data_IF_617779279377
#
_entry.id   IF_617779279377
#
_cell.length_a   1.000
_cell.length_b   1.000
_cell.length_c   1.000
_cell.angle_alpha   90.00
_cell.angle_beta   90.00
_cell.angle_gamma   90.00
#
_symmetry.space_group_name_H-M   'P 1'
#
loop_
_entity.id
_entity.type
_entity.pdbx_description
1 polymer ?
#
# COMPACT_ATOMS: atom_id res chain seq x y z
N UNK A 1 -25.86 -17.71 -28.24
CA UNK A 1 -24.11 -17.40 -27.75
C UNK A 1 -23.69 -16.61 -28.20
N UNK A 2 -23.92 -15.49 -27.44
CA UNK A 2 -23.98 -13.65 -28.27
C UNK A 2 -22.49 -13.07 -28.43
N UNK A 3 -22.44 -12.78 -29.96
CA UNK A 3 -21.37 -12.28 -30.71
C UNK A 3 -20.48 -10.98 -29.85
N UNK A 4 -21.55 -10.62 -28.53
CA UNK A 4 -21.08 -9.12 -27.69
C UNK A 4 -20.20 -9.71 -26.57
N UNK A 5 -20.26 -10.72 -26.10
CA UNK A 5 -19.18 -11.48 -25.34
C UNK A 5 -17.63 -11.58 -25.68
N UNK A 6 -17.53 -11.67 -26.92
CA UNK A 6 -15.81 -11.73 -27.30
C UNK A 6 -15.63 -10.56 -27.57
N UNK A 7 -15.53 -9.69 -27.14
CA UNK A 7 -14.78 -8.37 -27.54
C UNK A 7 -14.11 -7.52 -26.78
N UNK A 8 -13.80 -7.71 -25.22
CA UNK A 8 -13.27 -7.11 -24.18
C UNK A 8 -11.92 -8.31 -23.52
N UNK A 9 -11.58 -9.57 -23.89
CA UNK A 9 -10.94 -10.49 -23.61
C UNK A 9 -9.17 -9.77 -22.86
N UNK A 10 -8.59 -8.64 -22.23
CA UNK A 10 -7.09 -8.67 -22.43
C UNK A 10 -6.62 -10.23 -22.62
N UNK A 11 -5.72 -10.51 -23.44
CA UNK A 11 -4.70 -11.31 -23.76
C UNK A 11 -3.75 -11.47 -22.40
N UNK A 12 -3.86 -12.97 -22.27
CA UNK A 12 -3.60 -13.49 -20.97
C UNK A 12 -1.67 -13.58 -21.08
N UNK A 13 -1.12 -12.97 -19.86
CA UNK A 13 -0.10 -12.79 -19.85
C UNK A 13 1.06 -14.01 -19.40
N UNK A 14 1.85 -14.62 -20.49
CA UNK A 14 2.60 -15.60 -19.87
C UNK A 14 3.44 -15.06 -18.64
N UNK A 15 3.87 -15.53 -17.69
CA UNK A 15 5.23 -14.94 -16.87
C UNK A 15 5.91 -16.47 -15.87
N UNK A 16 6.92 -15.65 -15.28
CA UNK A 16 7.62 -16.86 -14.53
C UNK A 16 6.98 -16.68 -12.91
N UNK A 17 6.57 -15.45 -12.72
CA UNK A 17 6.51 -15.13 -11.30
C UNK A 17 5.25 -13.73 -11.47
N UNK A 18 4.35 -13.55 -10.62
CA UNK A 18 3.37 -12.55 -9.90
C UNK A 18 3.87 -11.81 -8.88
N UNK A 19 4.19 -10.74 -8.90
CA UNK A 19 4.67 -9.83 -7.03
C UNK A 19 3.33 -9.13 -7.32
N UNK A 20 2.50 -9.71 -5.75
CA UNK A 20 1.60 -8.40 -5.17
C UNK A 20 2.11 -7.72 -4.27
N UNK A 21 2.33 -6.63 -4.83
CA UNK A 21 2.87 -5.84 -3.95
C UNK A 21 4.10 -5.24 -4.10
N UNK A 22 4.52 -3.37 -4.87
CA UNK A 22 5.25 -2.85 -4.65
C UNK A 22 6.07 -1.90 -4.26
N UNK A 23 5.51 -2.35 -2.47
CA UNK A 23 6.54 -1.92 -2.01
C UNK A 23 8.03 -2.50 -1.97
N UNK A 24 8.58 -2.11 -1.04
CA UNK A 24 10.36 -2.30 -0.30
C UNK A 24 10.89 -3.35 -0.61
N UNK A 25 10.07 -4.44 -0.05
CA UNK A 25 10.31 -5.94 -0.57
C UNK A 25 10.03 -6.44 -1.65
N UNK A 26 8.48 -5.58 -2.23
CA UNK A 26 8.37 -6.40 -3.62
C UNK A 26 9.24 -5.88 -4.59
N UNK A 27 9.67 -4.93 -4.63
CA UNK A 27 10.69 -4.21 -5.11
C UNK A 27 12.14 -5.28 -5.58
N UNK A 28 12.64 -5.24 -4.02
CA UNK A 28 13.66 -6.04 -3.65
C UNK A 28 13.78 -7.59 -4.23
N UNK A 29 12.40 -8.02 -3.87
CA UNK A 29 11.83 -9.32 -4.81
C UNK A 29 12.17 -9.84 -6.36
N UNK A 30 12.06 -8.49 -6.87
CA UNK A 30 12.18 -8.18 -8.45
C UNK A 30 13.60 -8.82 -8.93
N UNK A 31 14.59 -7.91 -7.88
CA UNK A 31 16.23 -8.11 -7.82
C UNK A 31 16.21 -9.11 -8.00
N UNK A 32 16.18 -10.35 -6.79
CA UNK A 32 16.46 -11.46 -6.06
C UNK A 32 16.21 -12.47 -7.69
N UNK A 33 14.67 -12.25 -8.09
CA UNK A 33 14.22 -13.22 -8.56
C UNK A 33 15.28 -12.74 -10.53
N UNK A 34 15.34 -11.72 -10.99
CA UNK A 34 16.12 -11.45 -11.56
C UNK A 34 17.60 -11.99 -11.61
N UNK A 35 18.08 -12.07 -10.41
CA UNK A 35 19.94 -12.82 -10.28
C UNK A 35 19.24 -14.35 -10.81
N UNK A 36 18.45 -14.56 -10.84
CA UNK A 36 17.72 -16.34 -10.99
C UNK A 36 17.58 -16.34 -11.84
N UNK A 37 17.30 -15.35 -12.61
CA UNK A 37 16.82 -15.25 -14.05
C UNK A 37 15.36 -15.32 -14.31
N UNK A 38 14.76 -15.23 -13.52
CA UNK A 38 13.50 -15.78 -13.80
C UNK A 38 12.69 -13.97 -13.74
N UNK A 39 11.82 -14.21 -14.76
CA UNK A 39 10.67 -12.64 -15.08
C UNK A 39 9.78 -12.71 -14.19
N UNK A 40 9.60 -11.09 -13.88
CA UNK A 40 8.17 -10.94 -12.80
C UNK A 40 7.32 -9.80 -13.01
N UNK A 41 6.41 -10.03 -13.45
CA UNK A 41 5.04 -8.55 -13.47
C UNK A 41 4.81 -8.73 -11.56
N UNK A 42 5.09 -7.04 -11.18
CA UNK A 42 4.26 -6.29 -10.38
C UNK A 42 2.88 -6.37 -10.44
N UNK A 43 2.24 -6.45 -9.59
CA UNK A 43 0.92 -5.61 -9.19
C UNK A 43 0.60 -5.13 -8.30
N UNK A 44 0.24 -4.07 -8.23
CA UNK A 44 0.06 -2.93 -6.96
C UNK A 44 -1.54 -2.42 -6.73
N UNK A 45 -2.27 -2.07 -6.01
CA UNK A 45 -3.59 -1.52 -5.91
C UNK A 45 -3.08 0.03 -5.53
N UNK A 46 -2.10 0.21 -5.18
CA UNK A 46 -1.74 2.24 -5.44
C UNK A 46 -1.08 2.70 -6.94
N UNK A 47 -1.07 3.36 -7.01
CA UNK A 47 -1.02 4.06 -8.73
C UNK A 47 0.48 4.40 -8.97
N UNK A 48 1.46 3.91 -7.58
CA UNK A 48 2.70 4.64 -7.51
C UNK A 48 3.43 3.36 -6.42
N UNK A 49 4.87 3.34 -6.67
CA UNK A 49 5.40 2.11 -6.20
C UNK A 49 5.97 2.85 -4.87
N UNK A 50 6.35 1.96 -3.88
CA UNK A 50 6.95 1.97 -2.94
C UNK A 50 5.76 1.66 -1.81
N UNK A 51 4.52 1.22 -1.96
CA UNK A 51 3.70 0.94 -1.09
C UNK A 51 3.42 1.59 0.48
N UNK A 52 3.60 1.32 1.58
CA UNK A 52 3.69 1.97 2.39
C UNK A 52 4.39 3.24 3.15
N UNK A 53 5.90 2.88 2.54
CA UNK A 53 6.53 4.02 2.86
C UNK A 53 6.39 5.24 1.98
N UNK A 54 6.01 5.25 1.14
CA UNK A 54 5.65 6.69 0.08
C UNK A 54 4.10 6.97 0.79
N UNK A 55 3.14 5.91 1.16
CA UNK A 55 1.66 6.62 1.66
C UNK A 55 1.89 6.96 2.49
N UNK A 56 2.94 6.84 3.66
CA UNK A 56 2.42 6.87 4.75
C UNK A 56 4.13 7.93 5.50
N UNK A 57 4.99 8.08 4.81
CA UNK A 57 5.79 8.54 5.39
C UNK A 57 6.81 8.49 4.32
N UNK A 58 6.60 9.24 2.90
CA UNK A 58 7.73 9.58 2.02
C UNK A 58 9.06 10.02 2.51
N UNK A 59 8.93 11.36 3.62
CA UNK A 59 9.68 12.30 3.60
C UNK A 59 10.30 11.99 5.20
N UNK A 60 9.98 11.00 6.02
CA UNK A 60 10.29 10.16 7.26
C UNK A 60 11.64 9.65 7.48
N UNK A 61 13.05 9.76 7.84
CA UNK A 61 13.83 9.49 8.01
C UNK A 61 13.84 7.94 8.43
N UNK A 62 14.60 7.26 7.71
CA UNK A 62 14.99 5.71 8.15
C UNK A 62 16.51 5.43 8.29
N UNK A 63 16.22 4.68 9.40
CA UNK A 63 17.80 4.39 9.91
C UNK A 63 18.60 3.05 9.92
N UNK A 64 17.70 2.27 10.19
CA UNK A 64 18.09 0.97 10.20
C UNK A 64 17.96 -0.05 8.96
N UNK A 65 18.56 0.85 7.35
CA UNK A 65 19.15 0.24 6.28
C UNK A 65 20.26 -0.24 6.20
N UNK A 66 20.67 -1.19 6.27
CA UNK A 66 22.38 -1.88 6.20
C UNK A 66 23.29 -1.11 5.57
N UNK A 67 24.11 -0.77 5.32
CA UNK A 67 25.20 0.13 4.87
C UNK A 67 24.60 1.95 4.74
N UNK A 68 23.33 2.20 5.08
CA UNK A 68 22.93 3.48 4.27
C UNK A 68 22.41 4.07 5.84
N UNK A 69 23.38 4.91 6.75
CA UNK A 69 23.28 5.58 7.82
C UNK A 69 22.07 6.42 7.83
N UNK A 70 21.69 6.75 6.86
CA UNK A 70 20.50 7.26 7.18
C UNK A 70 19.52 7.75 5.63
N UNK A 71 18.38 7.82 4.76
CA UNK A 71 17.45 8.04 3.71
C UNK A 71 16.39 7.97 3.86
N UNK A 72 15.77 9.05 3.48
CA UNK A 72 13.89 9.03 3.89
C UNK A 72 13.51 7.69 2.75
N UNK A 73 12.10 7.55 3.17
CA UNK A 73 11.32 6.17 2.64
C UNK A 73 11.49 6.56 0.92
N UNK A 74 11.15 7.64 0.40
CA UNK A 74 11.45 8.33 -0.59
C UNK A 74 12.62 8.29 -1.49
N UNK A 75 14.05 8.04 -0.55
CA UNK A 75 14.92 7.72 -1.36
C UNK A 75 15.29 6.35 -1.66
N UNK A 76 15.07 5.81 -0.07
CA UNK A 76 14.94 4.24 -0.53
C UNK A 76 14.30 3.59 -1.38
N UNK A 77 13.59 4.25 -2.05
CA UNK A 77 12.38 3.31 -2.81
C UNK A 77 13.01 3.36 -4.16
N UNK A 78 13.29 4.86 -4.73
CA UNK A 78 14.42 5.38 -6.03
C UNK A 78 15.55 4.90 -5.75
N UNK A 79 16.32 4.46 -4.72
CA UNK A 79 17.09 3.23 -4.87
C UNK A 79 17.27 1.74 -5.22
N UNK A 80 15.73 0.91 -5.14
CA UNK A 80 15.57 -0.15 -5.21
C UNK A 80 14.52 0.09 -6.41
N UNK A 81 14.46 0.70 -7.43
CA UNK A 81 13.88 1.26 -8.70
C UNK A 81 14.55 1.43 -9.65
N UNK A 82 15.70 1.73 -8.73
CA UNK A 82 17.07 1.99 -9.60
C UNK A 82 18.13 0.56 -9.59
N UNK A 83 18.17 -0.19 -8.49
CA UNK A 83 18.48 -1.41 -8.77
C UNK A 83 18.12 -2.53 -9.23
N UNK A 84 16.53 -2.79 -9.44
CA UNK A 84 15.72 -3.52 -10.29
C UNK A 84 15.59 -3.19 -12.24
N UNK A 85 16.60 -1.64 -12.69
CA UNK A 85 15.91 -1.62 -14.03
C UNK A 85 16.86 -2.28 -14.86
N UNK A 86 17.70 -2.98 -14.82
CA UNK A 86 18.66 -4.35 -15.25
C UNK A 86 17.62 -5.78 -15.81
N UNK A 87 16.89 -5.80 -14.91
CA UNK A 87 15.57 -6.89 -15.26
C UNK A 87 14.40 -6.20 -15.80
N UNK A 88 14.00 -5.13 -16.25
CA UNK A 88 13.12 -4.33 -17.13
C UNK A 88 12.08 -4.95 -16.61
N UNK A 89 11.57 -5.18 -14.98
CA UNK A 89 9.85 -5.31 -14.84
C UNK A 89 8.91 -4.85 -15.23
N UNK A 90 7.74 -5.29 -15.37
CA UNK A 90 7.06 -4.73 -15.67
C UNK A 90 5.68 -4.57 -14.59
N UNK A 91 5.38 -3.45 -14.17
CA UNK A 91 4.32 -2.86 -13.47
C UNK A 91 3.04 -2.29 -14.11
N UNK A 92 2.04 -2.87 -13.59
CA UNK A 92 0.35 -2.97 -13.12
C UNK A 92 0.04 -2.67 -12.03
N UNK A 93 -0.10 -0.81 -11.89
CA UNK A 93 -0.08 -0.16 -10.68
C UNK A 93 -1.51 0.66 -11.20
N UNK A 94 -2.28 0.70 -9.51
CA UNK A 94 -3.84 1.20 -9.31
C UNK A 94 -4.76 -0.52 -9.82
N UNK A 95 -3.64 -1.39 -10.02
CA UNK A 95 -4.77 -2.66 -9.79
C UNK A 95 -4.53 -3.60 -8.92
N UNK A 96 -5.79 -4.23 -8.31
CA UNK A 96 -5.38 -5.23 -6.73
C UNK A 96 -5.93 -6.20 -7.87
N UNK A 97 -5.36 -7.26 -7.32
CA UNK A 97 -5.56 -8.59 -7.79
C UNK A 97 -6.66 -8.92 -7.03
N UNK A 98 -7.42 -9.17 -7.74
CA UNK A 98 -9.04 -10.13 -7.33
C UNK A 98 -9.23 -11.38 -7.13
N UNK A 99 -8.78 -12.16 -7.85
CA UNK A 99 -8.09 -13.76 -8.09
C UNK A 99 -7.15 -13.99 -8.13
N UNK A 100 -7.14 -15.77 -7.56
CA UNK A 100 -5.96 -16.49 -7.75
C UNK A 100 -6.33 -17.92 -7.57
N UNK A 101 -5.85 -18.57 -8.91
CA UNK A 101 -6.74 -20.29 -8.84
C UNK A 101 -5.54 -20.86 -9.41
N UNK A 102 -5.39 -22.35 -9.22
CA UNK A 102 -4.22 -22.90 -9.30
C UNK A 102 -5.18 -23.40 -10.38
N UNK A 103 -4.19 -23.50 -11.70
CA UNK A 103 -4.53 -24.83 -12.85
C UNK A 103 -4.20 -26.28 -12.34
N UNK A 104 -4.77 -27.19 -13.69
CA UNK A 104 -3.99 -28.95 -13.30
C UNK A 104 -2.52 -28.56 -13.89
N UNK A 105 -2.15 -28.03 -14.14
CA UNK A 105 -0.70 -28.20 -14.56
C UNK A 105 0.16 -27.47 -13.89
N UNK A 106 -0.62 -27.32 -12.30
CA UNK A 106 0.23 -26.25 -11.29
C UNK A 106 0.73 -24.97 -11.46
N UNK A 107 0.57 -23.89 -12.50
CA UNK A 107 0.15 -22.50 -12.70
C UNK A 107 -0.56 -22.07 -12.41
N UNK A 108 -0.86 -20.61 -12.08
CA UNK A 108 -1.74 -20.25 -11.14
C UNK A 108 -2.50 -19.15 -12.59
N UNK A 109 -3.42 -19.20 -12.30
CA UNK A 109 -4.40 -17.88 -13.59
C UNK A 109 -4.98 -16.93 -12.47
N UNK A 110 -3.62 -15.24 -12.39
CA UNK A 110 -4.04 -14.65 -11.47
C UNK A 110 -5.18 -13.31 -12.63
N UNK A 111 -6.11 -13.06 -11.95
CA UNK A 111 -6.81 -11.60 -12.31
C UNK A 111 -6.32 -10.79 -11.41
N UNK A 112 -6.63 -8.73 -11.75
CA UNK A 112 -6.93 -7.96 -11.24
C UNK A 112 -8.01 -7.31 -11.68
N UNK A 113 -8.31 -6.35 -10.94
CA UNK A 113 -9.65 -5.29 -10.61
C UNK A 113 -9.67 -4.57 -12.04
N UNK A 114 -8.43 -4.83 -13.22
CA UNK A 114 -8.88 -3.56 -14.12
C UNK A 114 -8.72 -5.02 -15.13
N UNK A 115 -9.08 -6.01 -15.25
CA UNK A 115 -9.16 -7.27 -15.98
C UNK A 115 -7.99 -7.85 -16.33
N UNK A 116 -6.32 -7.27 -16.22
CA UNK A 116 -5.53 -7.96 -16.30
C UNK A 116 -5.40 -9.65 -15.95
N UNK A 117 -4.92 -10.38 -17.20
CA UNK A 117 -5.20 -11.86 -16.38
C UNK A 117 -3.49 -12.29 -17.19
N UNK A 118 -2.93 -13.21 -15.92
CA UNK A 118 -1.24 -13.75 -15.72
C UNK A 118 -2.02 -15.39 -15.66
N UNK A 119 -0.79 -16.05 -16.54
CA UNK A 119 -0.42 -17.31 -16.22
C UNK A 119 0.79 -17.15 -15.94
N UNK A 120 0.71 -17.46 -14.69
CA UNK A 120 2.29 -17.43 -13.99
C UNK A 120 2.79 -19.00 -13.31
N UNK A 121 4.23 -19.00 -13.37
CA UNK A 121 4.57 -20.20 -12.88
C UNK A 121 4.40 -20.20 -11.05
N UNK A 122 4.59 -19.16 -10.57
CA UNK A 122 4.43 -18.87 -9.00
C UNK A 122 4.22 -17.62 -8.57
N UNK A 123 3.35 -17.45 -7.63
CA UNK A 123 2.71 -16.36 -7.06
C UNK A 123 3.77 -15.59 -5.61
N UNK A 124 4.64 -14.85 -5.64
CA UNK A 124 4.86 -14.24 -4.34
C UNK A 124 3.54 -12.77 -4.01
N UNK A 125 3.36 -13.26 -2.39
CA UNK A 125 2.16 -12.16 -2.22
C UNK A 125 3.62 -11.22 -1.56
N UNK A 126 3.79 -9.65 -1.73
CA UNK A 126 4.74 -8.95 -0.82
C UNK A 126 3.83 -8.01 -0.69
N UNK A 127 2.66 -7.78 0.13
CA UNK A 127 1.62 -7.13 -0.06
C UNK A 127 1.47 -6.42 1.61
N UNK A 128 2.71 -6.10 2.34
CA UNK A 128 2.81 -5.35 3.57
C UNK A 128 1.72 -5.96 4.75
N UNK A 129 1.00 -4.60 4.79
CA UNK A 129 -0.72 -5.04 5.78
C UNK A 129 -1.49 -5.17 4.97
N UNK A 130 -1.58 -5.37 3.55
CA UNK A 130 -2.45 -5.84 2.90
C UNK A 130 -2.78 -4.23 2.00
N UNK A 131 -3.77 -4.30 1.34
CA UNK A 131 -4.44 -2.78 1.02
C UNK A 131 -4.66 -1.96 2.30
N UNK A 132 -4.39 -0.99 1.76
CA UNK A 132 -4.47 0.11 2.98
C UNK A 132 -5.83 0.96 2.39
N UNK A 133 -7.37 0.49 2.69
CA UNK A 133 -8.32 0.90 3.11
C UNK A 133 -8.50 2.19 4.24
N UNK A 134 -8.94 3.59 3.79
CA UNK A 134 -9.19 4.80 4.90
C UNK A 134 -10.40 4.04 5.78
N UNK A 135 -10.24 4.13 7.06
CA UNK A 135 -11.39 3.85 7.83
C UNK A 135 -12.67 4.95 7.51
N UNK A 136 -13.33 3.95 7.09
CA UNK A 136 -14.77 4.52 6.61
C UNK A 136 -15.83 5.22 7.78
N UNK A 137 -16.54 6.73 7.69
CA UNK A 137 -17.40 6.95 8.20
C UNK A 137 -18.45 6.38 8.35
N UNK A 138 -19.20 5.87 9.70
CA UNK A 138 -19.85 4.60 9.26
C UNK A 138 -21.21 5.49 9.91
N UNK A 139 -21.70 6.42 9.16
CA UNK A 139 -23.01 6.79 9.60
C UNK A 139 -23.92 6.96 8.03
N UNK A 140 -25.51 6.87 8.46
CA UNK A 140 -25.85 6.54 6.95
C UNK A 140 -26.22 7.72 5.96
N UNK A 141 -25.80 7.45 4.62
CA UNK A 141 -25.90 8.35 3.55
C UNK A 141 -24.21 8.98 3.38
N UNK A 142 -23.28 8.30 4.18
CA UNK A 142 -21.94 8.41 3.95
C UNK A 142 -21.01 7.98 2.30
N UNK A 143 -22.10 7.14 1.93
CA UNK A 143 -21.37 6.25 0.99
C UNK A 143 -21.70 6.90 -0.19
N UNK A 144 -22.90 7.52 -0.31
CA UNK A 144 -23.46 8.50 -1.35
C UNK A 144 -22.89 9.87 -1.11
N UNK A 145 -22.31 10.22 -1.10
CA UNK A 145 -21.10 11.39 -0.58
C UNK A 145 -19.65 11.12 -0.95
N UNK A 146 -18.96 9.76 -0.54
CA UNK A 146 -17.75 9.13 -0.95
C UNK A 146 -17.08 10.21 -2.24
N UNK A 147 -16.45 10.50 -2.37
CA UNK A 147 -15.88 10.98 -3.78
C UNK A 147 -16.24 12.03 -4.31
N UNK A 148 -17.68 13.02 -3.65
CA UNK A 148 -18.12 13.80 -4.15
C UNK A 148 -17.86 15.50 -2.99
N UNK A 149 -18.56 14.72 -2.22
CA UNK A 149 -18.39 16.11 -0.94
C UNK A 149 -17.71 15.26 0.59
N UNK A 150 -17.22 13.85 0.59
CA UNK A 150 -16.72 13.29 1.61
C UNK A 150 -15.83 12.61 0.72
N UNK A 151 -14.36 12.79 1.87
CA UNK A 151 -12.97 12.55 1.16
C UNK A 151 -12.20 11.64 1.97
N UNK A 152 -11.43 10.41 1.44
CA UNK A 152 -10.75 10.21 2.59
C UNK A 152 -8.86 10.70 2.16
N UNK A 153 -8.93 11.26 1.62
CA UNK A 153 -7.34 11.85 0.58
C UNK A 153 -7.83 12.73 -0.28
N UNK A 154 -6.88 13.97 -0.18
CA UNK A 154 -6.95 15.07 -0.57
C UNK A 154 -5.99 15.03 -1.97
N UNK A 155 -6.71 14.93 -3.35
CA UNK A 155 -6.21 14.57 -4.45
C UNK A 155 -5.35 16.45 -5.23
N UNK A 156 -7.11 16.79 -4.97
CA UNK A 156 -6.93 18.48 -5.64
C UNK A 156 -7.26 19.64 -4.85
N UNK A 157 -6.45 20.23 -3.67
CA UNK A 157 -6.57 21.24 -2.53
C UNK A 157 -7.60 21.87 -3.10
N UNK A 158 -7.32 22.59 -4.07
CA UNK A 158 -8.01 23.77 -4.94
C UNK A 158 -9.35 23.35 -4.64
N UNK A 159 -10.11 22.00 -4.67
CA UNK A 159 -11.82 22.12 -4.71
C UNK A 159 -12.42 22.74 -3.47
N UNK A 160 -11.71 22.58 -2.33
CA UNK A 160 -11.68 23.48 -0.97
C UNK A 160 -11.70 24.77 -0.71
N UNK A 161 -11.42 25.41 -2.09
CA UNK A 161 -10.89 27.22 -2.21
C UNK A 161 -12.67 28.10 -1.64
N UNK A 162 -12.59 28.90 -0.66
CA UNK A 162 -13.59 29.22 -0.21
C UNK A 162 -14.73 28.40 -0.07
N UNK A 163 -14.48 27.29 0.33
CA UNK A 163 -15.59 26.58 1.47
C UNK A 163 -15.59 26.47 2.66
N UNK A 164 -16.89 25.81 3.57
CA UNK A 164 -17.13 25.76 4.38
C UNK A 164 -16.57 24.21 4.38
N UNK A 165 -15.32 23.78 5.32
CA UNK A 165 -14.62 22.63 5.71
C UNK A 165 -14.36 21.85 6.53
N UNK A 166 -15.34 20.52 6.81
CA UNK A 166 -14.63 19.77 8.26
C UNK A 166 -13.61 18.65 7.71
N UNK A 167 -12.47 18.87 8.80
CA UNK A 167 -11.79 17.82 8.64
C UNK A 167 -12.12 16.64 9.98
N UNK A 168 -11.92 15.43 10.11
CA UNK A 168 -12.42 14.37 10.76
C UNK A 168 -10.70 13.89 11.38
N UNK A 169 -10.36 13.79 12.44
CA UNK A 169 -9.42 13.17 12.50
C UNK A 169 -8.26 13.79 13.76
N UNK A 170 -6.95 13.48 13.96
CA UNK A 170 -6.63 13.45 14.58
C UNK A 170 -4.43 13.21 15.00
N UNK A 171 -4.40 12.47 13.92
CA UNK A 171 -3.12 12.38 13.55
C UNK A 171 -2.19 13.46 12.21
N UNK A 172 -1.01 12.75 12.05
CA UNK A 172 -0.69 14.11 11.12
C UNK A 172 -1.06 14.45 10.10
N UNK A 173 -1.37 13.55 9.09
CA UNK A 173 -2.55 13.59 7.90
C UNK A 173 -3.56 14.66 7.97
N UNK A 174 -4.45 14.79 9.17
CA UNK A 174 -5.41 15.73 9.84
C UNK A 174 -4.70 16.70 10.09
N UNK A 175 -3.67 17.26 11.40
CA UNK A 175 -3.27 18.45 11.37
C UNK A 175 -2.45 18.77 10.07
N UNK A 176 -1.67 18.42 9.49
CA UNK A 176 -1.04 18.76 7.73
C UNK A 176 -2.02 19.59 7.28
N UNK A 177 -3.33 18.54 6.80
CA UNK A 177 -4.55 19.42 5.48
C UNK A 177 -5.14 20.56 6.57
N UNK A 178 -5.35 20.46 8.25
CA UNK A 178 -6.35 21.85 8.81
C UNK A 178 -5.03 22.90 8.69
N UNK A 179 -3.80 22.51 8.67
CA UNK A 179 -2.70 24.06 8.82
C UNK A 179 -2.22 24.13 7.33
N UNK A 180 -2.20 23.45 6.52
CA UNK A 180 -2.30 23.69 4.81
C UNK A 180 -3.83 24.61 3.98
N UNK A 181 -4.81 24.32 4.85
CA UNK A 181 -6.18 24.71 3.92
C UNK A 181 -6.98 25.90 4.70
N UNK A 182 -6.62 25.96 6.09
CA UNK A 182 -6.71 27.42 7.05
C UNK A 182 -7.29 28.84 6.64
N UNK A 183 -6.26 28.82 5.56
CA UNK A 183 -6.00 30.31 4.72
C UNK A 183 -6.77 30.27 3.46
N UNK A 184 -6.91 29.35 3.00
CA UNK A 184 -7.92 29.07 1.42
C UNK A 184 -9.15 28.85 1.34
N UNK A 185 -9.77 28.50 2.82
CA UNK A 185 -11.25 28.06 2.68
C UNK A 185 -11.77 29.39 3.42
N UNK A 186 -13.20 29.31 3.34
CA UNK A 186 -14.22 29.77 4.00
C UNK A 186 -14.08 30.22 5.37
N UNK A 187 -14.19 28.46 5.62
CA UNK A 187 -14.28 28.37 7.50
C UNK A 187 -13.21 26.50 7.68
N UNK A 188 -12.99 26.79 8.67
CA UNK A 188 -12.20 24.97 9.07
C UNK A 188 -13.08 24.62 10.12
N UNK A 189 -13.08 23.67 10.57
CA UNK A 189 -13.45 22.93 11.74
C UNK A 189 -13.01 21.63 11.49
N UNK A 190 -12.19 21.73 13.02
CA UNK A 190 -11.22 20.24 13.03
C UNK A 190 -11.89 18.97 14.05
N UNK A 191 -12.47 17.84 14.11
CA UNK A 191 -13.30 17.41 14.83
C UNK A 191 -13.07 16.48 15.24
N UNK A 192 -12.89 16.26 16.44
CA UNK A 192 -12.02 14.62 17.04
C UNK A 192 -12.74 14.22 18.43
N UNK A 193 -12.39 13.12 18.50
CA UNK A 193 -13.33 12.07 19.78
C UNK A 193 -12.92 13.08 21.26
N UNK A 194 -11.82 13.34 21.03
CA UNK A 194 -10.78 13.81 22.42
C UNK A 194 -9.90 14.63 22.21
N UNK A 195 -9.21 15.26 22.98
CA UNK A 195 -8.24 16.46 23.43
C UNK A 195 -7.05 16.16 22.79
N UNK A 196 -6.73 14.83 23.05
CA UNK A 196 -5.53 13.98 22.25
C UNK A 196 -5.13 13.29 21.05
N UNK A 197 -4.10 14.35 20.91
CA UNK A 197 -3.67 14.17 19.14
C UNK A 197 -2.20 13.17 18.90
N UNK A 198 -2.60 12.52 18.54
CA UNK A 198 -1.43 11.48 17.55
C UNK A 198 -0.22 12.14 17.25
N UNK A 199 -0.69 13.54 16.33
CA UNK A 199 0.76 14.23 15.67
C UNK A 199 1.50 14.89 16.16
N UNK A 200 2.67 15.00 15.22
CA UNK A 200 3.70 15.83 15.62
C UNK A 200 3.01 16.94 16.62
N UNK A 201 3.98 17.25 17.75
CA UNK A 201 3.70 18.06 19.01
C UNK A 201 3.90 19.84 18.53
N UNK A 202 4.46 19.64 17.38
CA UNK A 202 4.41 21.14 16.83
C UNK A 202 3.32 21.46 15.89
N UNK A 203 3.13 20.63 15.69
CA UNK A 203 1.50 20.79 14.48
C UNK A 203 0.68 20.83 15.38
N UNK A 204 0.59 20.15 16.86
CA UNK A 204 -0.43 20.53 17.64
C UNK A 204 -0.81 22.01 18.17
N UNK A 205 0.76 22.55 18.61
CA UNK A 205 0.85 23.60 18.86
C UNK A 205 0.11 24.81 17.71
N UNK A 206 0.98 24.32 16.93
CA UNK A 206 0.27 24.96 15.68
C UNK A 206 -1.26 25.74 15.54
N UNK A 207 -2.05 24.07 15.56
CA UNK A 207 -3.83 24.39 15.20
C UNK A 207 -3.94 25.46 16.68
N UNK A 208 -3.65 24.77 17.80
CA UNK A 208 -3.85 25.75 18.90
C UNK A 208 -4.00 27.17 18.65
N UNK A 209 -2.76 27.88 18.15
CA UNK A 209 -2.70 29.01 18.04
C UNK A 209 -3.64 29.31 17.09
N UNK A 210 -3.89 28.45 15.87
CA UNK A 210 -5.08 28.85 14.56
C UNK A 210 -6.00 29.10 15.36
N UNK A 211 -6.86 28.32 16.61
CA UNK A 211 -8.11 28.48 16.92
C UNK A 211 -8.17 29.73 18.01
N UNK A 212 -7.20 29.58 18.62
CA UNK A 212 -6.86 30.98 19.31
C UNK A 212 -7.16 32.99 18.55
N UNK A 213 -6.38 32.25 17.43
CA UNK A 213 -6.66 33.33 16.55
C UNK A 213 -7.93 33.52 15.88
N UNK A 214 -8.65 32.39 16.00
CA UNK A 214 -10.30 32.42 15.41
C UNK A 214 -10.14 31.95 13.90
N UNK A 215 -9.12 31.56 13.24
CA UNK A 215 -8.49 31.33 11.81
C UNK A 215 -9.20 29.82 11.50
N UNK A 216 -9.39 28.56 12.92
CA UNK A 216 -10.01 27.69 12.34
C UNK A 216 -10.47 27.29 13.71
N UNK A 217 -11.75 26.15 14.15
CA UNK A 217 -12.44 25.80 15.58
C UNK A 217 -11.68 24.45 15.45
N UNK A 218 -11.86 24.07 16.82
CA UNK A 218 -11.76 22.73 17.23
C UNK A 218 -13.12 21.88 17.95
N UNK A 219 -13.65 21.07 17.88
CA UNK A 219 -14.88 20.53 17.87
C UNK A 219 -14.36 19.08 18.67
N UNK A 220 -14.29 19.13 20.10
CA UNK A 220 -14.78 17.19 20.67
C UNK A 220 -15.84 17.01 20.45
N UNK A 221 -15.94 16.02 19.84
CA UNK A 221 -16.86 14.81 19.52
C UNK A 221 -17.07 14.31 18.20
N UNK A 222 -17.72 13.04 18.28
CA UNK A 222 -18.30 11.92 17.08
C UNK A 222 -19.06 12.52 16.35
N UNK A 223 -18.89 12.27 14.90
CA UNK A 223 -19.94 12.39 14.06
C UNK A 223 -20.77 11.65 13.84
N UNK A 224 -22.20 11.70 14.12
CA UNK A 224 -23.13 10.90 14.13
C UNK A 224 -24.27 10.90 13.02
N UNK A 225 -23.85 11.98 12.20
CA UNK A 225 -25.07 12.39 10.81
C UNK A 225 -24.35 13.16 9.87
N UNK A 226 -25.02 13.19 8.75
CA UNK A 226 -24.70 13.87 7.61
C UNK A 226 -25.75 14.40 7.25
N UNK A 227 -26.04 15.77 6.94
CA UNK A 227 -27.27 16.26 6.16
C UNK A 227 -26.94 16.73 4.74
N UNK A 228 -27.17 16.39 3.91
CA UNK A 228 -27.30 16.55 2.37
C UNK A 228 -28.71 16.46 1.39
N UNK A 229 -28.14 17.68 -0.06
CA UNK A 229 -29.18 17.10 -0.89
C UNK A 229 -28.70 16.40 -2.12
N UNK A 230 -29.25 15.49 -1.97
CA UNK A 230 -28.60 14.44 -3.63
C UNK A 230 -27.10 14.12 -2.95
N UNK A 231 -26.01 14.75 -3.55
CA UNK A 231 -24.58 14.56 -3.49
C UNK A 231 -23.71 15.56 -2.77
N UNK A 232 -24.62 16.76 -2.24
CA UNK A 232 -23.91 18.45 -1.89
C UNK A 232 -24.18 18.21 -0.01
N UNK A 233 -23.36 17.65 0.47
CA UNK A 233 -23.56 18.44 1.51
C UNK A 233 -23.60 19.24 2.22
N UNK A 234 -24.20 19.34 3.24
CA UNK A 234 -24.96 20.77 3.76
C UNK A 234 -24.49 20.64 5.19
N UNK A 235 -24.28 20.24 6.19
CA UNK A 235 -23.85 20.31 7.59
C UNK A 235 -23.69 18.56 8.26
N UNK A 236 -22.83 18.70 8.96
CA UNK A 236 -22.72 17.57 9.96
C UNK A 236 -23.27 17.57 11.15
N UNK A 237 -23.54 16.61 12.05
CA UNK A 237 -23.68 16.54 13.25
C UNK A 237 -22.51 15.73 14.05
N UNK A 238 -22.44 16.44 15.61
CA UNK A 238 -21.17 16.12 16.01
C UNK A 238 -21.64 16.24 17.81
N UNK A 239 -22.07 14.60 17.53
CA UNK A 239 -22.12 14.44 19.53
C UNK A 239 -20.77 14.54 20.34
N UNK A 240 -20.96 15.88 21.49
CA UNK A 240 -19.71 15.74 22.61
C UNK A 240 -20.18 14.42 23.64
N UNK A 241 -19.18 14.53 24.21
CA UNK A 241 -19.50 12.80 25.64
C UNK A 241 -20.21 13.70 26.50
N UNK A 242 -20.89 14.98 26.25
CA UNK A 242 -21.68 15.13 27.28
C UNK A 242 -23.37 14.86 26.71
N UNK A 243 -23.43 14.18 25.65
CA UNK A 243 -24.54 14.48 24.68
C UNK A 243 -25.12 15.14 24.04
N UNK A 244 -24.64 16.55 24.04
CA UNK A 244 -25.05 17.75 23.39
C UNK A 244 -24.53 17.60 21.88
N UNK A 245 -25.68 17.27 20.77
CA UNK A 245 -25.31 17.36 19.35
C UNK A 245 -25.44 18.62 18.41
N UNK A 246 -24.12 19.22 18.13
CA UNK A 246 -23.93 20.68 17.65
C UNK A 246 -23.89 19.87 16.01
N UNK A 247 -24.75 21.05 15.11
CA UNK A 247 -25.24 21.02 13.60
C UNK A 247 -23.79 21.74 12.93
N UNK A 248 -22.35 21.54 12.52
CA UNK A 248 -21.75 22.13 11.47
C UNK A 248 -21.92 21.85 10.45
N UNK A 249 -22.04 23.18 9.69
CA UNK A 249 -22.39 23.39 8.78
C UNK A 249 -20.90 23.12 7.75
N UNK A 250 -21.05 22.23 6.62
CA UNK A 250 -20.03 21.63 5.97
C UNK A 250 -20.01 21.21 4.64
N UNK A 251 -19.71 21.87 3.38
CA UNK A 251 -19.61 21.72 1.79
C UNK A 251 -18.94 20.22 1.71
N UNK A 252 -17.75 20.52 2.91
CA UNK A 252 -16.77 18.92 2.22
C UNK A 252 -16.24 18.81 3.47
N UNK A 253 -16.39 17.34 3.86
CA UNK A 253 -16.38 16.29 4.98
C UNK A 253 -14.37 15.69 4.43
N UNK A 254 -14.02 15.67 5.09
CA UNK A 254 -12.57 15.05 5.00
C UNK A 254 -12.06 14.32 6.13
N UNK A 255 -11.96 12.85 6.02
CA UNK A 255 -11.49 12.23 6.83
C UNK A 255 -10.52 11.29 7.17
N UNK A 256 -9.72 11.90 8.19
CA UNK A 256 -8.48 11.28 8.19
C UNK A 256 -8.13 10.64 9.45
N UNK A 257 -9.12 9.38 9.40
CA UNK A 257 -9.44 8.32 10.59
C UNK A 257 -7.86 7.34 10.76
N UNK A 258 -6.83 7.47 9.78
CA UNK A 258 -5.82 6.26 9.52
C UNK A 258 -6.64 5.57 8.80
N UNK A 259 -5.73 4.31 8.02
CA UNK A 259 -5.79 3.42 7.00
C UNK A 259 -5.59 2.14 8.13
N UNK A 260 -6.54 1.49 7.68
CA UNK A 260 -7.18 0.21 8.45
C UNK A 260 -6.65 -1.28 7.37
N UNK A 261 -5.50 -1.98 7.86
CA UNK A 261 -4.87 -2.87 6.89
C UNK A 261 -6.08 -3.67 6.37
N UNK A 262 -6.45 -4.05 5.65
CA UNK A 262 -7.38 -4.99 5.02
C UNK A 262 -6.68 -5.95 3.93
N UNK A 263 -6.31 -7.48 4.25
CA UNK A 263 -5.64 -8.46 3.29
C UNK A 263 -7.14 -8.33 2.12
N UNK A 264 -8.23 -8.06 2.04
CA UNK A 264 -9.09 -8.02 0.71
C UNK A 264 -9.20 -9.37 -0.08
N UNK A 265 -8.75 -9.88 -1.42
CA UNK A 265 -9.37 -10.82 -2.13
C UNK A 265 -8.02 -12.18 -1.19
N UNK A 266 -6.90 -11.76 -0.95
CA UNK A 266 -5.95 -12.86 -0.37
C UNK A 266 -6.21 -13.34 0.90
N UNK A 267 -7.60 -12.81 1.21
CA UNK A 267 -8.17 -13.77 2.35
C UNK A 267 -8.77 -14.87 2.00
N UNK A 268 -9.21 -14.96 0.80
CA UNK A 268 -10.15 -16.04 0.32
C UNK A 268 -9.38 -16.87 -0.48
N UNK A 269 -7.86 -16.66 -0.60
CA UNK A 269 -6.84 -17.71 -1.71
C UNK A 269 -6.52 -18.91 -1.02
N UNK A 270 -7.20 -19.28 -0.11
CA UNK A 270 -7.20 -20.77 0.76
C UNK A 270 -6.00 -20.30 1.57
N UNK A 271 -4.98 -19.58 1.77
CA UNK A 271 -3.78 -19.50 2.68
C UNK A 271 -4.35 -20.00 4.17
N UNK A 272 -2.78 -20.05 4.91
CA UNK A 272 -3.04 -20.15 6.41
C UNK A 272 -3.01 -18.76 6.70
N UNK A 273 -3.56 -18.07 7.63
CA UNK A 273 -3.96 -16.54 8.78
C UNK A 273 -3.22 -17.06 10.03
N UNK A 274 -2.29 -16.33 10.53
CA UNK A 274 -2.59 -16.19 12.05
C UNK A 274 -2.81 -14.61 12.31
N UNK A 275 -3.91 -14.15 12.53
CA UNK A 275 -4.01 -12.57 12.81
C UNK A 275 -3.61 -11.52 12.04
N UNK A 276 -4.43 -11.99 10.58
CA UNK A 276 -4.29 -11.49 9.39
C UNK A 276 -3.08 -11.24 8.51
N UNK A 277 -1.99 -12.21 9.13
CA UNK A 277 -0.87 -12.09 8.34
C UNK A 277 -0.73 -14.14 7.80
N UNK A 278 -0.41 -14.69 6.59
CA UNK A 278 0.35 -15.58 6.27
C UNK A 278 1.03 -16.15 6.74
N UNK A 279 0.73 -17.44 7.11
CA UNK A 279 1.52 -18.26 7.66
C UNK A 279 2.63 -18.77 6.86
N UNK A 280 3.92 -18.87 6.89
CA UNK A 280 4.82 -19.12 6.02
C UNK A 280 6.55 -20.04 6.37
N UNK A 281 6.77 -21.09 6.48
CA UNK A 281 8.18 -21.88 6.83
C UNK A 281 9.43 -20.95 6.54
N UNK A 282 10.35 -20.98 7.28
CA UNK A 282 11.27 -19.93 7.39
C UNK A 282 12.31 -20.36 6.80
N UNK A 283 12.72 -21.50 5.78
CA UNK A 283 13.68 -21.71 4.82
C UNK A 283 13.10 -21.50 3.42
N UNK A 284 12.09 -21.30 2.84
CA UNK A 284 11.82 -20.63 1.64
C UNK A 284 10.46 -19.77 1.25
N UNK A 285 10.03 -19.31 2.78
CA UNK A 285 8.78 -18.32 2.64
C UNK A 285 7.69 -18.80 1.78
N UNK A 286 7.63 -20.26 1.77
CA UNK A 286 6.88 -20.74 1.24
C UNK A 286 5.45 -20.77 1.78
N UNK A 287 4.41 -20.70 1.22
CA UNK A 287 2.62 -20.58 2.14
C UNK A 287 2.62 -22.50 2.16
N UNK A 288 1.29 -22.18 2.90
CA UNK A 288 0.38 -23.89 2.69
C UNK A 288 -0.01 -24.27 1.17
N UNK A 289 0.20 -22.99 0.07
CA UNK A 289 -0.35 -23.26 -1.00
C UNK A 289 0.90 -23.61 -1.73
N UNK A 290 1.35 -24.73 -2.43
CA UNK A 290 2.61 -25.08 -3.19
C UNK A 290 2.53 -24.08 -4.75
N UNK A 291 3.95 -23.66 -4.43
CA UNK A 291 4.08 -21.82 -5.36
C UNK A 291 3.59 -20.92 -4.93
N UNK A 292 2.89 -20.90 -4.01
CA UNK A 292 3.06 -19.50 -3.57
C UNK A 292 3.39 -19.14 -2.14
N UNK A 293 4.66 -18.12 -2.26
CA UNK A 293 5.20 -17.34 -1.09
C UNK A 293 4.69 -16.04 -0.83
N UNK A 294 5.14 -15.92 0.89
CA UNK A 294 4.55 -14.78 1.10
C UNK A 294 5.91 -13.78 2.06
N UNK A 295 5.75 -12.73 1.13
CA UNK A 295 7.21 -12.15 1.93
C UNK A 295 7.02 -10.87 2.62
N UNK A 296 7.48 -10.18 3.62
CA UNK A 296 7.62 -8.73 3.85
C UNK A 296 6.42 -8.82 5.53
N UNK A 297 5.81 -7.97 5.48
CA UNK A 297 5.19 -7.38 6.89
C UNK A 297 3.74 -8.32 6.73
N UNK A 298 3.61 -9.21 5.69
CA UNK A 298 2.37 -9.83 5.10
C UNK A 298 2.55 -11.28 5.73
N UNK A 299 3.40 -11.74 6.30
CA UNK A 299 3.80 -12.75 6.61
C UNK A 299 3.77 -13.21 8.17
N UNK A 300 4.15 -14.74 8.45
CA UNK A 300 3.99 -14.59 9.91
C UNK A 300 4.78 -15.72 9.93
N UNK A 301 5.64 -16.05 10.83
CA UNK A 301 6.64 -17.01 11.20
C UNK A 301 7.17 -17.02 13.07
N UNK A 302 7.34 -17.87 13.89
CA UNK A 302 7.99 -17.37 14.74
C UNK A 302 9.50 -17.03 14.77
N UNK A 303 9.19 -15.99 15.67
CA UNK A 303 10.48 -14.81 15.62
C UNK A 303 10.42 -13.76 15.15
N UNK A 304 9.07 -13.91 13.64
CA UNK A 304 9.23 -12.53 12.50
C UNK A 304 9.14 -10.73 13.42
N UNK A 305 9.89 -10.12 12.87
CA UNK A 305 10.09 -8.96 13.30
C UNK A 305 9.95 -7.92 11.51
N UNK A 306 8.79 -7.49 11.90
CA UNK A 306 7.72 -6.10 10.89
C UNK A 306 8.93 -5.22 10.48
N UNK A 307 10.14 -5.30 9.64
CA UNK A 307 11.58 -4.95 9.57
C UNK A 307 11.52 -4.74 7.70
N UNK A 308 11.49 -3.23 7.58
CA UNK A 308 12.46 -3.72 6.09
C UNK A 308 13.27 -4.43 5.43
N UNK A 309 14.48 -4.72 6.30
CA UNK A 309 15.31 -5.75 6.70
C UNK A 309 15.17 -7.21 6.61
N UNK A 310 14.40 -7.50 7.51
CA UNK A 310 13.67 -8.99 7.63
C UNK A 310 12.96 -9.35 6.07
N UNK A 311 11.87 -8.22 5.80
CA UNK A 311 11.33 -8.71 4.30
C UNK A 311 12.78 -8.70 3.17
N UNK A 312 14.21 -8.35 3.12
CA UNK A 312 14.71 -8.23 2.13
C UNK A 312 15.72 -9.55 1.87
N UNK A 313 15.76 -9.97 3.57
CA UNK A 313 16.38 -11.35 3.75
C UNK A 313 15.41 -12.48 2.99
N UNK A 314 13.97 -12.30 3.60
CA UNK A 314 12.51 -12.94 3.00
C UNK A 314 12.54 -13.05 1.15
N UNK A 315 12.84 -12.30 1.03
CA UNK A 315 12.83 -11.96 -0.59
C UNK A 315 14.33 -12.51 -1.15
N UNK A 316 14.97 -13.12 -0.37
CA UNK A 316 16.30 -13.73 -1.04
C UNK A 316 16.20 -14.99 -1.03
N UNK A 317 15.27 -15.80 -0.09
CA UNK A 317 15.26 -17.13 0.47
C UNK A 317 14.25 -17.28 -0.42
N UNK A 318 12.94 -16.68 -0.64
CA UNK A 318 11.63 -16.70 -1.61
C UNK A 318 12.17 -16.58 -3.21
N UNK A 319 13.23 -16.33 -3.41
CA UNK A 319 13.70 -16.68 -4.43
C UNK A 319 14.37 -17.55 -5.20
N UNK A 320 14.94 -18.19 -4.27
CA UNK A 320 15.63 -19.82 -3.93
C UNK A 320 14.46 -20.74 -4.72
N UNK A 321 13.30 -20.24 -3.30
CA UNK A 321 12.43 -21.78 -2.66
C UNK A 321 11.38 -21.52 -4.59
N UNK A 322 11.47 -20.22 -4.90
CA UNK A 322 10.47 -20.24 -6.79
C UNK A 322 11.25 -20.76 -7.37
N UNK A 323 12.81 -20.65 -7.31
CA UNK A 323 13.56 -21.57 -8.81
C UNK A 323 13.37 -22.97 -8.18
N UNK A 324 13.05 -23.71 -7.01
CA UNK A 324 13.05 -24.70 -7.12
C UNK A 324 11.85 -25.61 -7.16
N UNK A 325 10.92 -25.07 -6.60
CA UNK A 325 9.27 -24.89 -7.36
C UNK A 325 9.45 -24.85 -8.78
N UNK A 326 9.91 -24.01 -9.68
CA UNK A 326 9.35 -24.06 -11.19
C UNK A 326 10.16 -24.87 -11.46
N UNK A 327 11.57 -25.69 -11.15
CA UNK A 327 12.58 -26.21 -11.94
C UNK A 327 13.00 -27.52 -10.76
N UNK A 328 12.06 -28.19 -10.86
CA UNK A 328 11.85 -29.37 -9.75
C UNK A 328 13.17 -30.60 -9.84
N UNK A 329 14.35 -30.58 -8.98
CA UNK A 329 15.29 -31.76 -9.52
C UNK A 329 16.45 -30.57 -10.05
N UNK A 330 16.51 -29.54 -10.44
CA UNK A 330 17.39 -28.73 -10.93
C UNK A 330 18.49 -28.53 -9.53
N UNK A 331 19.99 -28.50 -9.37
CA UNK A 331 20.55 -27.96 -8.39
C UNK A 331 20.51 -26.43 -8.50
N UNK A 332 20.13 -26.08 -7.77
CA UNK A 332 20.37 -24.12 -7.72
C UNK A 332 21.58 -23.72 -7.36
N UNK A 333 22.33 -23.65 -7.95
CA UNK A 333 24.08 -23.63 -7.46
C UNK A 333 23.91 -22.07 -7.21
N UNK A 334 24.15 -21.56 -6.42
CA UNK A 334 24.16 -20.22 -5.02
C UNK A 334 25.63 -19.74 -6.29
N UNK A 335 25.14 -18.40 -6.49
CA UNK A 335 26.09 -17.90 -7.43
C UNK A 335 26.45 -16.57 -6.67
N UNK A 336 27.79 -16.16 -6.80
CA UNK A 336 28.10 -14.60 -5.72
C UNK A 336 27.93 -13.54 -7.30
N UNK A 337 27.31 -12.08 -6.65
CA UNK A 337 27.43 -10.81 -7.95
C UNK A 337 28.95 -10.74 -7.80
N UNK A 338 29.79 -10.80 -6.82
CA UNK A 338 31.15 -10.41 -7.21
C UNK A 338 32.27 -11.51 -8.09
N UNK A 339 31.35 -12.53 -8.46
CA UNK A 339 32.28 -13.11 -8.99
C UNK A 339 31.53 -13.70 -9.99
N UNK A 340 30.89 -14.08 -10.25
CA UNK A 340 29.81 -14.54 -11.34
C UNK A 340 29.52 -13.88 -12.42
N UNK A 341 30.30 -14.51 -13.91
CA UNK A 341 29.62 -14.20 -15.34
C UNK A 341 28.30 -13.89 -15.42
N UNK A 342 27.66 -14.88 -15.08
CA UNK A 342 26.20 -14.84 -15.48
C UNK A 342 25.47 -13.81 -14.74
N UNK A 343 26.10 -13.41 -13.01
CA UNK A 343 25.40 -12.65 -12.03
C UNK A 343 25.81 -10.95 -13.31
N UNK A 344 26.79 -10.93 -13.74
CA UNK A 344 27.32 -9.78 -14.25
C UNK A 344 26.64 -9.42 -15.35
N UNK A 345 26.11 -10.02 -16.50
CA UNK A 345 25.07 -10.33 -17.46
C UNK A 345 23.76 -10.03 -16.92
N UNK A 346 23.18 -10.59 -16.22
CA UNK A 346 22.26 -10.20 -15.83
C UNK A 346 22.10 -8.89 -15.13
N UNK A 347 22.63 -8.40 -14.70
CA UNK A 347 23.03 -7.39 -13.88
C UNK A 347 23.25 -5.88 -15.04
N UNK A 348 23.73 -6.01 -16.42
CA UNK A 348 24.12 -5.34 -17.57
C UNK A 348 25.76 -4.74 -17.30
N UNK A 349 26.11 -5.02 -16.61
CA UNK A 349 27.45 -5.27 -15.51
C UNK A 349 29.02 -5.27 -16.89
N UNK A 350 29.34 -4.57 -17.57
CA UNK A 350 30.48 -5.01 -18.41
C UNK A 350 31.54 -5.65 -17.70
N UNK A 351 32.36 -6.96 -18.26
CA UNK A 351 32.83 -7.92 -17.33
C UNK A 351 34.76 -7.15 -17.55
N UNK A 352 34.85 -5.62 -16.97
CA UNK A 352 35.82 -5.02 -15.79
C UNK A 352 36.03 -5.63 -14.55
N UNK A 353 36.65 -6.16 -14.59
CA UNK A 353 37.88 -6.42 -13.66
C UNK A 353 37.82 -7.83 -13.06
N UNK A 354 38.63 -8.68 -14.23
CA UNK A 354 39.69 -9.53 -13.93
C UNK A 354 41.04 -9.11 -13.91
N UNK A 355 41.37 -8.25 -12.74
CA UNK A 355 43.30 -7.89 -12.67
C UNK A 355 43.16 -7.81 -11.45
#
# INVERSE_FOLDING_TARGET
>A
MDAYEQANEHPIISTDVVIVGAGPVGLFQVFELGLLGLQAHVVDSMAQLGGQCIELYPDKPIYDIPAIPVCTSKELVDRLVEQIKPFAPQFHLGEEVTEMERTPSGRFHVRTSAGTRFDAGAVIIAAGVGAFRPRRLRVPGAERLEGETLHYKVTDPSLFADKDIVIAGAGDSALDWALELHDKVRSLVLVHRSQSFRAAPSKVRQMERLCEEMKMQFLEGDITGLEADGKALSSILVRSASGLTNRVDAQHLLVFWGLHPNLGPIATWGLNLDKNQIETDTATFATNVPGVFAVGDINTYPGKKKLILSGFHEAALAAFGVREYLSPGEKVHLQYTTTSPIMHKRLGVAATLAA
#
